data_IF_527092804910
#
_entry.id   IF_527092804910
#
_cell.length_a   1.000
_cell.length_b   1.000
_cell.length_c   1.000
_cell.angle_alpha   90.00
_cell.angle_beta   90.00
_cell.angle_gamma   90.00
#
_symmetry.space_group_name_H-M   'P 1'
#
loop_
_entity.id
_entity.type
_entity.pdbx_description
1 polymer ?
#
# COMPACT_ATOMS: atom_id res chain seq x y z
N UNK A 1 -20.87 52.15 32.60
CA UNK A 1 -20.83 50.58 31.94
C UNK A 1 -20.36 50.92 30.42
N UNK A 2 -20.63 52.43 29.84
CA UNK A 2 -21.21 52.33 28.46
C UNK A 2 -19.51 53.23 27.92
N UNK A 3 -18.39 53.63 28.79
CA UNK A 3 -17.67 54.59 28.29
C UNK A 3 -15.76 53.67 28.10
N UNK A 4 -15.96 52.70 28.85
CA UNK A 4 -14.63 51.58 28.71
C UNK A 4 -15.13 51.23 27.51
N UNK A 5 -16.08 50.49 26.56
CA UNK A 5 -16.14 49.79 24.95
C UNK A 5 -15.46 50.91 24.52
N UNK A 6 -16.16 51.84 24.15
CA UNK A 6 -15.99 53.20 22.99
C UNK A 6 -14.51 53.73 24.05
N UNK A 7 -13.81 53.49 24.79
CA UNK A 7 -12.99 54.07 24.66
C UNK A 7 -11.73 53.30 24.47
N UNK A 8 -11.94 51.93 24.52
CA UNK A 8 -11.65 50.51 24.04
C UNK A 8 -11.55 50.76 22.29
N UNK A 9 -12.13 50.91 21.99
CA UNK A 9 -12.31 51.23 20.08
C UNK A 9 -11.98 52.46 19.45
N UNK A 10 -12.19 53.29 20.14
CA UNK A 10 -11.17 54.69 20.16
C UNK A 10 -9.43 54.36 20.12
N UNK A 11 -8.91 53.70 21.16
CA UNK A 11 -7.48 52.87 21.89
C UNK A 11 -7.02 52.10 20.00
N UNK A 12 -7.83 51.39 19.63
CA UNK A 12 -7.64 50.36 18.84
C UNK A 12 -7.71 51.84 17.26
N UNK A 13 -9.02 52.54 17.14
CA UNK A 13 -9.14 53.18 16.41
C UNK A 13 -7.49 54.31 16.01
N UNK A 14 -6.42 54.89 17.16
CA UNK A 14 -5.75 55.55 17.51
C UNK A 14 -4.47 54.66 16.49
N UNK A 15 -4.51 53.19 16.77
CA UNK A 15 -2.84 52.48 16.76
C UNK A 15 -2.85 52.97 14.96
N UNK A 16 -3.43 53.03 14.53
CA UNK A 16 -3.39 52.84 13.05
C UNK A 16 -2.57 53.69 12.18
N UNK A 17 -1.46 53.60 12.54
CA UNK A 17 -0.63 55.17 11.68
C UNK A 17 1.01 54.65 11.89
N UNK A 18 1.62 54.02 12.19
CA UNK A 18 2.78 52.98 12.00
C UNK A 18 2.28 51.85 11.62
N UNK A 19 3.60 51.42 10.69
CA UNK A 19 3.21 50.08 9.92
C UNK A 19 3.90 49.20 10.82
N UNK A 20 2.81 48.36 11.50
CA UNK A 20 3.34 47.50 12.85
C UNK A 20 1.81 46.90 12.15
N UNK A 21 2.00 44.97 12.17
CA UNK A 21 0.99 44.86 12.24
C UNK A 21 -0.05 44.72 13.17
N UNK A 22 -1.61 44.57 12.72
CA UNK A 22 -2.81 44.88 12.93
C UNK A 22 -2.99 43.72 14.54
N UNK A 23 -2.92 44.42 16.03
CA UNK A 23 -3.03 43.25 16.70
C UNK A 23 -4.62 42.44 17.10
N UNK A 24 -5.44 42.92 16.27
CA UNK A 24 -6.67 42.73 16.81
C UNK A 24 -7.76 43.12 15.09
N UNK A 25 -8.33 42.50 14.73
CA UNK A 25 -8.94 42.77 13.34
C UNK A 25 -10.31 41.25 13.47
N UNK A 26 -11.10 42.30 13.03
CA UNK A 26 -12.57 41.95 13.24
C UNK A 26 -13.62 42.14 11.84
N UNK A 27 -13.73 40.80 10.99
CA UNK A 27 -14.14 40.63 9.84
C UNK A 27 -15.94 40.70 9.48
N UNK A 28 -16.60 40.84 9.15
CA UNK A 28 -18.02 40.78 9.73
C UNK A 28 -18.71 40.63 7.67
N UNK A 29 -18.14 41.59 7.03
CA UNK A 29 -18.15 41.65 5.04
C UNK A 29 -17.22 42.33 4.86
N UNK A 30 -16.09 43.38 5.23
CA UNK A 30 -15.11 43.80 5.36
C UNK A 30 -14.34 43.73 6.35
N UNK A 31 -13.01 43.43 6.32
CA UNK A 31 -11.79 43.37 7.27
C UNK A 31 -11.63 45.09 8.31
N UNK A 32 -11.98 44.92 9.17
CA UNK A 32 -11.84 46.38 10.11
C UNK A 32 -10.47 46.14 11.46
N UNK A 33 -9.27 46.81 11.81
CA UNK A 33 -8.37 47.32 10.32
C UNK A 33 -8.47 46.87 9.08
N UNK A 34 -7.81 47.38 8.09
CA UNK A 34 -7.78 46.99 6.44
C UNK A 34 -6.71 46.81 6.69
N UNK A 35 -6.01 46.47 7.32
CA UNK A 35 -4.44 45.99 7.24
C UNK A 35 -4.54 44.23 6.47
N UNK A 36 -3.51 43.81 6.44
CA UNK A 36 -3.21 42.32 5.58
C UNK A 36 -2.57 41.84 6.75
N UNK A 37 -1.53 41.89 7.53
CA UNK A 37 -1.47 41.47 8.65
C UNK A 37 -1.66 41.86 10.05
N UNK A 38 -2.29 40.72 10.78
CA UNK A 38 -2.78 40.61 12.00
C UNK A 38 -1.42 39.62 12.94
N UNK A 39 -1.37 40.07 13.55
CA UNK A 39 0.20 39.81 14.93
C UNK A 39 -0.72 39.99 16.66
N UNK A 40 -2.03 38.82 16.64
CA UNK A 40 -2.69 38.81 17.99
C UNK A 40 -4.11 37.83 17.38
N UNK A 41 -4.73 38.33 17.14
CA UNK A 41 -6.34 37.97 16.94
C UNK A 41 -7.15 38.50 16.07
N UNK A 42 -7.36 37.38 14.78
CA UNK A 42 -8.53 37.69 13.92
C UNK A 42 -9.66 36.72 14.26
N UNK A 43 -10.92 37.55 13.88
CA UNK A 43 -12.09 36.88 14.24
C UNK A 43 -13.08 37.50 13.04
N UNK A 44 -13.69 35.98 12.63
CA UNK A 44 -14.28 36.22 11.47
C UNK A 44 -15.92 36.03 12.04
N UNK A 45 -17.34 36.74 11.24
CA UNK A 45 -18.82 36.36 11.65
C UNK A 45 -18.89 36.58 9.83
N UNK A 46 -19.47 35.74 9.24
CA UNK A 46 -19.60 35.79 7.99
C UNK A 46 -18.50 36.05 6.98
N UNK A 47 -17.58 36.67 6.55
CA UNK A 47 -16.82 36.57 5.47
C UNK A 47 -15.53 37.75 5.93
N UNK A 48 -14.37 36.92 5.60
CA UNK A 48 -13.07 37.72 5.63
C UNK A 48 -12.24 37.42 4.28
N UNK A 49 -11.24 38.48 3.77
CA UNK A 49 -10.18 38.06 3.26
C UNK A 49 -9.13 38.96 3.76
N UNK A 50 -8.36 38.04 4.44
CA UNK A 50 -7.09 38.68 5.33
C UNK A 50 -6.13 38.11 4.45
N UNK A 51 -4.54 39.02 4.42
CA UNK A 51 -3.16 38.32 4.13
C UNK A 51 -2.73 37.61 5.06
N UNK A 52 -2.02 37.64 6.64
CA UNK A 52 -0.82 36.92 7.45
C UNK A 52 -1.82 36.80 8.33
N UNK A 53 -1.68 35.78 9.33
CA UNK A 53 -2.75 35.63 10.65
C UNK A 53 -1.58 35.07 11.57
N UNK A 54 -0.60 35.88 12.33
CA UNK A 54 0.42 35.04 13.49
C UNK A 54 -0.52 35.50 14.49
N UNK A 55 -1.62 34.42 15.08
CA UNK A 55 -1.77 34.24 16.69
C UNK A 55 -3.33 33.65 16.38
N UNK A 56 -4.02 33.86 16.33
CA UNK A 56 -5.77 33.08 17.10
C UNK A 56 -6.83 33.67 16.04
N UNK A 57 -6.80 32.66 15.00
CA UNK A 57 -8.00 32.96 14.17
C UNK A 57 -9.55 32.54 14.64
N UNK A 58 -10.59 33.28 14.41
CA UNK A 58 -12.01 32.78 15.15
C UNK A 58 -12.41 32.60 14.42
N UNK A 59 -13.06 32.06 13.15
CA UNK A 59 -14.03 32.57 12.06
C UNK A 59 -15.57 31.35 12.73
N UNK A 60 -15.72 32.18 13.02
CA UNK A 60 -17.62 32.01 13.65
C UNK A 60 -18.59 30.87 13.03
N UNK A 61 -18.96 31.52 11.88
CA UNK A 61 -20.11 31.65 11.22
C UNK A 61 -19.69 32.24 9.09
N UNK A 62 -18.86 31.87 9.63
CA UNK A 62 -18.77 31.62 7.99
C UNK A 62 -17.83 31.55 7.08
N UNK A 63 -17.07 32.46 5.82
CA UNK A 63 -16.18 31.89 4.81
C UNK A 63 -14.73 32.39 5.15
N UNK A 64 -13.75 32.58 5.66
CA UNK A 64 -12.78 32.75 5.75
C UNK A 64 -11.64 32.51 5.43
N UNK A 65 -10.97 33.67 4.61
CA UNK A 65 -9.85 33.43 3.42
C UNK A 65 -8.35 34.52 3.86
N UNK A 66 -7.53 33.44 3.99
CA UNK A 66 -6.54 33.95 4.58
C UNK A 66 -5.22 33.33 3.65
N UNK A 67 -3.90 34.56 3.39
CA UNK A 67 -3.01 33.87 2.72
C UNK A 67 -2.14 32.78 3.37
N UNK A 68 -1.84 33.21 4.72
CA UNK A 68 -0.95 32.43 5.97
C UNK A 68 -1.32 32.38 6.94
N UNK A 69 -1.23 31.21 7.78
CA UNK A 69 -1.88 31.13 9.08
C UNK A 69 -0.64 30.56 10.18
N UNK A 70 0.13 31.38 10.83
CA UNK A 70 1.16 31.15 12.07
C UNK A 70 0.37 31.11 13.69
N UNK A 71 -0.47 30.05 13.47
CA UNK A 71 -1.04 29.71 14.70
C UNK A 71 -2.01 28.89 14.99
N UNK A 72 -2.96 29.28 15.49
CA UNK A 72 -4.03 28.47 16.14
C UNK A 72 -5.25 29.10 14.71
N UNK A 73 -6.09 28.45 14.44
CA UNK A 73 -7.41 28.31 14.25
C UNK A 73 -8.40 27.80 14.66
N UNK A 74 -10.00 27.84 15.12
CA UNK A 74 -10.47 27.11 15.42
C UNK A 74 -12.23 28.12 15.56
N UNK A 75 -12.62 27.11 13.97
CA UNK A 75 -13.58 27.53 12.95
C UNK A 75 -14.83 26.46 14.19
N UNK A 76 -15.79 27.49 14.81
CA UNK A 76 -16.80 26.38 15.20
C UNK A 76 -18.01 25.83 13.80
N UNK A 77 -18.16 26.56 12.88
CA UNK A 77 -19.19 26.03 12.00
C UNK A 77 -18.71 26.36 10.92
N UNK A 78 -17.43 27.51 10.33
CA UNK A 78 -16.78 27.84 9.29
C UNK A 78 -16.27 27.19 8.41
N UNK A 79 -16.33 26.98 6.76
CA UNK A 79 -15.07 26.70 6.47
C UNK A 79 -13.98 27.82 5.74
N UNK A 80 -12.73 26.94 6.59
CA UNK A 80 -11.31 28.01 6.65
C UNK A 80 -10.63 27.71 4.76
N UNK A 81 -10.15 28.70 4.14
CA UNK A 81 -9.71 28.71 3.09
C UNK A 81 -7.84 29.78 3.26
N UNK A 82 -6.82 28.55 3.40
CA UNK A 82 -5.94 29.46 3.75
C UNK A 82 -4.62 28.99 2.36
N UNK A 83 -4.56 30.22 1.68
CA UNK A 83 -3.99 29.53 0.36
C UNK A 83 -2.48 29.42 0.33
N UNK A 84 -1.63 29.91 0.71
CA UNK A 84 -0.47 29.43 1.17
C UNK A 84 0.45 28.38 1.97
N UNK A 85 -0.48 28.42 3.11
CA UNK A 85 -0.31 27.15 4.12
C UNK A 85 -0.41 27.82 5.42
N UNK A 86 -0.08 26.52 6.46
CA UNK A 86 -0.47 26.77 7.90
C UNK A 86 0.76 26.67 8.35
N UNK A 87 1.07 27.51 9.33
CA UNK A 87 2.12 26.71 10.74
C UNK A 87 1.60 26.76 12.04
N UNK A 88 1.05 25.94 12.40
CA UNK A 88 0.22 25.44 13.62
C UNK A 88 -0.75 24.87 13.74
N UNK A 89 -1.91 24.84 14.05
CA UNK A 89 -2.97 23.90 14.10
C UNK A 89 -4.47 24.95 13.01
N UNK A 90 -5.17 23.91 12.45
CA UNK A 90 -6.53 24.58 12.50
C UNK A 90 -7.53 23.14 12.81
N UNK A 91 -8.53 23.73 13.43
CA UNK A 91 -9.64 23.25 14.20
C UNK A 91 -10.85 23.42 13.27
N UNK A 92 -11.56 22.99 11.95
CA UNK A 92 -12.85 23.76 11.85
C UNK A 92 -13.93 22.85 11.18
N UNK A 93 -15.17 22.78 10.80
CA UNK A 93 -15.75 21.55 9.64
C UNK A 93 -15.08 21.39 8.70
N UNK A 94 -14.41 22.43 8.22
CA UNK A 94 -13.81 22.16 6.62
C UNK A 94 -12.86 22.92 6.45
N UNK A 95 -11.62 22.40 6.21
CA UNK A 95 -10.24 23.21 5.70
C UNK A 95 -9.42 22.79 4.42
N UNK A 96 -9.41 24.14 3.84
CA UNK A 96 -9.20 23.86 2.71
C UNK A 96 -8.12 24.88 1.99
N UNK A 97 -6.87 24.36 2.47
CA UNK A 97 -5.76 24.68 2.51
C UNK A 97 -4.96 24.47 1.54
N UNK A 98 -3.85 25.27 0.76
CA UNK A 98 -3.22 24.99 -0.12
C UNK A 98 -1.67 25.54 0.04
N UNK A 99 -0.78 24.98 -0.50
CA UNK A 99 0.54 25.31 0.15
C UNK A 99 1.28 23.99 1.34
N UNK A 100 1.57 24.29 1.97
CA UNK A 100 2.52 23.55 3.27
C UNK A 100 1.64 24.53 4.43
N UNK A 101 1.03 22.66 4.94
CA UNK A 101 1.03 22.42 6.29
C UNK A 101 1.38 22.11 7.46
N UNK A 102 2.57 22.82 7.76
CA UNK A 102 3.11 22.26 9.11
C UNK A 102 2.46 22.31 10.19
N UNK A 103 1.94 21.30 10.29
CA UNK A 103 1.28 20.88 11.85
C UNK A 103 0.06 19.99 12.16
N UNK A 104 -1.12 20.28 12.66
CA UNK A 104 -2.18 19.96 12.40
C UNK A 104 -3.32 20.43 11.91
N UNK A 105 -4.18 19.72 11.41
CA UNK A 105 -5.66 19.85 10.80
C UNK A 105 -6.58 18.69 11.60
N UNK A 106 -7.86 19.47 11.92
CA UNK A 106 -8.76 18.29 12.32
C UNK A 106 -9.72 19.23 11.62
N UNK A 107 -11.02 18.57 11.13
CA UNK A 107 -11.86 18.75 10.46
C UNK A 107 -13.49 17.49 9.98
N UNK A 108 -14.33 17.62 9.67
CA UNK A 108 -15.06 17.03 8.30
C UNK A 108 -14.42 16.48 7.38
N UNK A 109 -14.10 17.64 6.70
CA UNK A 109 -13.10 17.50 5.44
C UNK A 109 -11.89 18.50 5.67
N UNK A 110 -11.17 17.68 5.16
CA UNK A 110 -9.33 18.06 5.37
C UNK A 110 -9.58 18.21 3.46
N UNK A 111 -8.86 19.30 3.19
CA UNK A 111 -8.16 18.96 1.91
C UNK A 111 -6.74 20.27 1.73
N UNK A 112 -5.44 19.86 1.72
CA UNK A 112 -4.77 20.58 1.94
C UNK A 112 -3.63 20.12 0.68
N UNK A 113 -2.62 21.22 0.30
CA UNK A 113 -1.43 20.95 -0.02
C UNK A 113 -0.82 19.56 0.58
N UNK A 114 0.60 20.13 0.98
CA UNK A 114 1.47 19.45 1.07
C UNK A 114 1.29 19.06 3.25
N UNK A 115 1.18 18.21 3.46
CA UNK A 115 0.71 18.01 4.38
C UNK A 115 2.44 17.75 5.29
N UNK A 116 2.67 18.54 6.45
CA UNK A 116 4.11 18.17 7.52
C UNK A 116 3.40 18.18 8.93
N UNK A 117 3.04 17.18 9.13
CA UNK A 117 2.31 16.28 10.45
C UNK A 117 0.94 16.08 10.54
N UNK A 118 0.14 16.31 11.24
CA UNK A 118 -0.75 15.38 11.28
C UNK A 118 -2.34 15.78 10.82
N UNK A 119 -3.22 14.93 10.14
CA UNK A 119 -4.24 15.41 10.07
C UNK A 119 -5.60 14.12 9.82
N UNK A 120 -6.56 14.44 10.75
CA UNK A 120 -8.00 13.60 10.95
C UNK A 120 -8.98 14.19 10.63
N UNK A 121 -9.65 13.17 9.64
CA UNK A 121 -11.12 13.89 9.05
C UNK A 121 -11.97 12.90 8.92
N UNK A 122 -13.22 13.01 8.61
CA UNK A 122 -13.71 11.94 7.79
C UNK A 122 -13.47 11.71 6.59
N UNK A 123 -13.16 12.73 6.18
CA UNK A 123 -12.51 12.89 4.53
C UNK A 123 -11.62 13.62 4.41
N UNK A 124 -10.16 13.07 4.32
CA UNK A 124 -8.85 13.68 4.30
C UNK A 124 -8.23 13.56 3.39
N UNK A 125 -7.93 14.81 2.16
CA UNK A 125 -7.56 14.88 0.56
C UNK A 125 -5.75 16.03 0.99
N UNK A 126 -5.31 15.32 0.35
CA UNK A 126 -3.86 15.75 0.46
C UNK A 126 -2.79 15.19 -0.51
N UNK A 127 -2.43 16.59 -1.45
CA UNK A 127 -1.27 15.77 -2.78
C UNK A 127 -0.12 15.13 -2.01
N UNK A 128 0.51 15.52 -0.44
CA UNK A 128 1.56 14.88 -0.29
C UNK A 128 1.24 15.07 1.39
N UNK A 129 1.88 13.49 1.85
CA UNK A 129 1.69 13.96 3.43
C UNK A 129 2.66 13.26 4.06
N UNK A 130 3.40 13.90 4.90
CA UNK A 130 4.87 13.58 5.39
C UNK A 130 4.38 13.81 6.93
N UNK A 131 3.97 12.42 7.35
CA UNK A 131 3.83 12.43 8.97
C UNK A 131 2.16 11.23 9.19
N UNK A 132 1.76 11.84 9.44
CA UNK A 132 0.24 11.16 9.78
C UNK A 132 -1.22 11.60 9.49
N UNK A 133 -2.01 10.65 8.65
CA UNK A 133 -3.49 10.96 8.18
C UNK A 133 -4.00 9.98 8.77
N UNK A 134 -5.18 10.09 9.41
CA UNK A 134 -6.74 9.56 9.59
C UNK A 134 -7.78 9.52 9.22
N UNK A 135 -8.60 9.29 8.29
CA UNK A 135 -9.82 9.52 7.88
C UNK A 135 -10.62 8.41 7.87
N UNK A 136 -12.24 8.67 7.52
CA UNK A 136 -12.93 7.20 7.05
C UNK A 136 -12.60 7.10 5.40
N UNK A 137 -12.26 8.28 5.16
CA UNK A 137 -11.66 8.04 3.29
C UNK A 137 -10.01 8.89 3.33
N UNK A 138 -9.32 8.41 2.95
CA UNK A 138 -8.26 9.12 2.38
C UNK A 138 -7.94 9.62 1.08
N UNK A 139 -7.55 10.39 0.58
CA UNK A 139 -7.52 10.63 -0.80
C UNK A 139 -6.01 11.38 -1.20
N UNK A 140 -4.56 10.69 -1.27
CA UNK A 140 -3.42 11.71 -1.25
C UNK A 140 -2.43 11.06 -2.31
N UNK A 141 -1.93 12.12 -2.70
CA UNK A 141 -0.90 11.63 -3.61
C UNK A 141 0.10 11.26 -3.42
N UNK A 142 1.41 11.56 -2.43
CA UNK A 142 2.52 11.22 -1.96
C UNK A 142 1.83 10.72 -0.22
N UNK A 143 2.84 9.64 0.71
CA UNK A 143 2.59 9.29 1.59
C UNK A 143 3.54 9.06 2.31
N UNK A 144 4.49 9.69 3.26
CA UNK A 144 5.74 9.51 3.85
C UNK A 144 5.20 9.30 5.55
N UNK A 145 4.97 8.38 5.80
CA UNK A 145 4.66 7.93 7.27
C UNK A 145 3.50 7.14 7.28
N UNK A 146 2.21 7.61 7.62
CA UNK A 146 1.36 6.54 8.43
C UNK A 146 0.06 7.06 7.71
N UNK A 147 -0.49 6.18 7.28
CA UNK A 147 -2.04 6.96 6.37
C UNK A 147 -3.44 5.53 6.75
N UNK A 148 -4.41 6.26 7.46
CA UNK A 148 -4.86 5.34 8.54
C UNK A 148 -6.84 5.49 8.09
N UNK A 149 -7.51 4.37 7.25
CA UNK A 149 -8.71 4.89 6.68
C UNK A 149 -9.59 3.53 7.36
N UNK A 150 -10.62 4.35 7.38
CA UNK A 150 -11.48 3.51 8.33
C UNK A 150 -12.65 2.84 7.12
N UNK A 151 -12.47 3.03 6.18
CA UNK A 151 -13.38 2.62 5.38
C UNK A 151 -11.91 2.11 4.39
N UNK A 152 -11.50 3.19 3.10
CA UNK A 152 -10.85 3.53 2.22
C UNK A 152 -9.51 4.08 2.17
N UNK A 153 -8.55 4.26 1.64
CA UNK A 153 -6.98 5.00 1.30
C UNK A 153 -7.15 5.06 -0.06
N UNK A 154 -7.27 6.34 -0.98
CA UNK A 154 -6.70 6.26 -2.35
C UNK A 154 -5.64 6.53 -2.42
N UNK A 155 -4.28 6.36 -2.69
CA UNK A 155 -3.12 6.96 -3.00
C UNK A 155 -2.83 6.91 -4.28
N UNK A 156 -2.35 8.29 -5.11
CA UNK A 156 -2.28 7.77 -6.86
C UNK A 156 -0.72 8.01 -6.87
N UNK A 157 0.05 8.38 -5.89
CA UNK A 157 1.76 8.52 -6.16
C UNK A 157 1.89 6.95 -5.26
N UNK A 158 2.95 7.85 -4.44
CA UNK A 158 3.89 6.12 -3.83
C UNK A 158 3.37 6.47 -2.23
N UNK A 159 3.76 5.22 -1.81
CA UNK A 159 3.77 4.97 0.44
C UNK A 159 4.86 4.49 0.06
N UNK A 160 5.34 5.30 1.64
CA UNK A 160 6.77 4.99 1.69
C UNK A 160 6.15 5.16 3.73
N UNK A 161 5.73 3.71 4.19
CA UNK A 161 5.52 3.72 5.17
C UNK A 161 4.54 2.97 5.82
N UNK A 162 3.48 3.01 6.61
CA UNK A 162 2.12 2.36 7.23
C UNK A 162 0.79 2.51 6.23
N UNK A 163 0.01 2.24 5.73
CA UNK A 163 -0.70 2.03 5.20
C UNK A 163 -2.11 0.86 5.25
N UNK A 164 -3.07 1.43 6.35
CA UNK A 164 -4.29 0.48 6.72
C UNK A 164 -6.05 0.93 6.35
N UNK A 165 -6.53 0.15 5.63
CA UNK A 165 -7.71 0.20 5.53
C UNK A 165 -8.51 -0.89 5.08
N UNK A 166 -9.65 -1.51 5.43
CA UNK A 166 -10.52 -2.36 4.39
C UNK A 166 -10.21 -2.19 2.83
N UNK A 167 -9.96 -1.14 2.34
CA UNK A 167 -9.61 -1.44 1.04
C UNK A 167 -8.39 -0.04 0.44
N UNK A 168 -7.40 -1.02 0.31
CA UNK A 168 -6.09 0.28 -0.23
C UNK A 168 -6.25 0.07 -1.47
N UNK A 169 -5.91 1.58 -2.30
CA UNK A 169 -5.53 1.30 -3.61
C UNK A 169 -4.23 2.77 -3.99
N UNK A 170 -3.26 2.00 -4.44
CA UNK A 170 -1.68 2.75 -4.42
C UNK A 170 -1.47 2.24 -5.83
N UNK A 171 -1.94 3.54 -6.82
CA UNK A 171 -1.43 3.45 -8.28
C UNK A 171 -0.11 3.61 -8.57
N UNK A 172 1.12 3.68 -7.27
CA UNK A 172 2.68 3.83 -8.05
C UNK A 172 3.07 2.16 -7.17
N UNK A 173 3.79 2.84 -6.24
CA UNK A 173 4.52 2.03 -5.36
C UNK A 173 4.46 1.83 -3.87
N UNK A 174 4.50 1.08 -3.17
CA UNK A 174 4.08 1.21 -1.33
C UNK A 174 5.51 0.20 -1.36
N UNK A 175 6.63 1.27 -0.32
CA UNK A 175 7.65 0.86 0.46
C UNK A 175 7.54 0.77 1.87
N UNK A 176 6.99 -0.21 2.72
CA UNK A 176 6.54 -0.78 3.95
C UNK A 176 5.68 -1.49 4.25
N UNK A 177 4.46 -1.06 5.07
CA UNK A 177 3.44 -2.30 5.18
C UNK A 177 2.25 -2.01 5.05
N UNK A 178 1.43 -2.75 3.87
CA UNK A 178 0.20 -2.63 4.07
C UNK A 178 -0.64 -3.43 4.75
N UNK A 179 -1.92 -3.35 5.30
CA UNK A 179 -2.71 -3.89 6.08
C UNK A 179 -4.40 -3.46 5.36
N UNK A 180 -4.99 -4.32 5.33
CA UNK A 180 -6.10 -4.58 4.30
C UNK A 180 -7.13 -5.60 4.10
N UNK A 181 -8.51 -5.37 3.80
CA UNK A 181 -9.36 -6.37 3.59
C UNK A 181 -8.70 -6.71 1.91
N UNK A 182 -8.66 -6.09 1.48
CA UNK A 182 -8.56 -6.27 -0.30
C UNK A 182 -7.23 -4.90 -0.70
N UNK A 183 -6.25 -5.33 -0.84
CA UNK A 183 -5.13 -4.15 -1.39
C UNK A 183 -4.89 -4.00 -2.89
N UNK A 184 -4.72 -3.29 -3.53
CA UNK A 184 -4.27 -3.05 -5.00
C UNK A 184 -2.69 -1.89 -4.57
N UNK A 185 -2.29 -2.60 -5.29
CA UNK A 185 -0.53 -1.50 -5.43
C UNK A 185 0.30 -2.14 -6.70
N UNK A 186 1.15 -0.97 -7.16
CA UNK A 186 1.91 -1.35 -8.02
C UNK A 186 3.10 -1.69 -7.51
N UNK A 187 4.23 -1.56 -7.23
CA UNK A 187 4.89 -2.54 -6.64
C UNK A 187 5.19 -2.48 -5.27
N UNK A 188 5.87 -3.48 -4.80
CA UNK A 188 5.64 -3.59 -2.97
C UNK A 188 6.67 -4.04 -2.53
N UNK A 189 7.44 -3.50 -1.35
CA UNK A 189 8.33 -3.76 -0.87
C UNK A 189 8.23 -3.49 0.62
N UNK A 190 7.94 -4.82 1.16
CA UNK A 190 8.21 -5.15 2.56
C UNK A 190 6.92 -5.85 2.78
N UNK A 191 6.14 -5.20 3.57
CA UNK A 191 4.90 -6.76 4.40
C UNK A 191 3.27 -5.83 3.39
N UNK A 192 3.03 -7.22 3.02
CA UNK A 192 1.68 -7.03 2.31
C UNK A 192 0.49 -8.02 2.79
N UNK A 193 -0.25 -7.33 3.52
CA UNK A 193 -1.49 -8.19 4.11
C UNK A 193 -3.00 -7.94 3.47
N UNK A 194 -3.28 -8.77 2.86
CA UNK A 194 -4.97 -8.56 2.40
C UNK A 194 -5.57 -9.45 2.67
N UNK A 195 -6.91 -9.26 3.67
CA UNK A 195 -7.37 -10.50 4.49
C UNK A 195 -8.57 -11.42 3.32
N UNK A 196 -8.73 -10.87 2.17
CA UNK A 196 -9.28 -11.53 1.17
C UNK A 196 -8.45 -11.40 -0.51
N UNK A 197 -7.53 -10.33 -0.64
CA UNK A 197 -6.81 -10.84 -1.38
C UNK A 197 -6.02 -9.64 -1.71
N UNK A 198 -4.70 -9.66 -2.49
CA UNK A 198 -3.96 -8.96 -2.57
C UNK A 198 -3.73 -9.10 -4.37
N UNK A 199 -3.55 -7.42 -5.14
CA UNK A 199 -3.06 -7.28 -6.21
C UNK A 199 -2.06 -6.76 -6.21
N UNK A 200 -0.93 -6.61 -6.78
CA UNK A 200 0.33 -6.06 -6.95
C UNK A 200 -0.04 -6.27 -8.70
N UNK A 201 0.38 -5.21 -9.71
CA UNK A 201 0.66 -4.59 -11.03
C UNK A 201 2.08 -5.42 -11.32
N UNK A 202 3.33 -4.76 -10.27
CA UNK A 202 3.94 -5.48 -10.28
C UNK A 202 4.64 -6.37 -9.32
N UNK A 203 6.03 -6.05 -9.08
CA UNK A 203 7.13 -6.85 -8.53
C UNK A 203 6.73 -6.68 -6.83
N UNK A 204 6.81 -7.43 -5.97
CA UNK A 204 6.91 -7.59 -4.38
C UNK A 204 7.70 -8.15 -4.04
N UNK A 205 8.65 -7.57 -2.79
CA UNK A 205 9.94 -7.96 -2.48
C UNK A 205 9.55 -7.57 -0.72
N UNK A 206 9.54 -8.75 -0.15
CA UNK A 206 8.84 -9.58 0.66
C UNK A 206 8.01 -10.17 1.05
N UNK A 207 7.17 -9.92 2.11
CA UNK A 207 5.73 -10.97 2.80
C UNK A 207 4.63 -10.49 1.85
N UNK A 208 3.87 -11.43 1.39
CA UNK A 208 2.45 -11.48 0.70
C UNK A 208 1.68 -12.55 1.19
N UNK A 209 0.20 -11.49 1.99
CA UNK A 209 -0.59 -12.78 2.68
C UNK A 209 -1.87 -12.54 2.77
N UNK A 210 -2.12 -13.32 2.32
CA UNK A 210 -4.01 -13.04 1.59
C UNK A 210 -5.01 -14.49 1.39
N UNK A 211 -5.83 -14.55 0.91
CA UNK A 211 -6.49 -15.45 0.74
C UNK A 211 -6.65 -15.81 -0.99
N UNK A 212 -6.36 -14.73 -1.48
CA UNK A 212 -5.75 -14.57 -3.02
C UNK A 212 -4.93 -13.53 -3.30
N UNK A 213 -3.64 -14.33 -4.00
CA UNK A 213 -2.65 -13.08 -3.90
C UNK A 213 -2.14 -13.05 -5.47
N UNK A 214 -2.33 -12.14 -6.20
CA UNK A 214 -2.11 -11.75 -7.64
C UNK A 214 -0.97 -10.77 -7.90
N UNK A 215 -0.05 -11.31 -8.38
CA UNK A 215 1.80 -10.46 -8.42
C UNK A 215 2.03 -10.56 -9.74
N UNK A 216 3.08 -9.10 -10.26
CA UNK A 216 3.92 -9.53 -11.19
C UNK A 216 4.84 -10.67 -10.86
N UNK A 217 6.06 -10.55 -10.03
CA UNK A 217 6.99 -11.68 -9.57
C UNK A 217 7.09 -11.12 -7.87
N UNK A 218 7.86 -11.98 -7.48
CA UNK A 218 7.78 -11.92 -6.01
C UNK A 218 8.80 -12.62 -5.49
N UNK A 219 10.09 -11.88 -4.83
CA UNK A 219 11.07 -11.94 -4.11
C UNK A 219 11.14 -12.40 -2.53
N UNK A 220 10.79 -13.07 -2.23
CA UNK A 220 10.92 -13.70 -0.43
C UNK A 220 9.37 -14.36 -0.56
N UNK A 221 8.69 -14.39 0.65
CA UNK A 221 7.43 -15.01 0.65
C UNK A 221 5.80 -14.58 0.53
N UNK A 222 5.16 -15.82 0.01
CA UNK A 222 3.80 -15.82 -0.11
C UNK A 222 3.15 -16.52 -0.51
N UNK A 223 2.11 -16.16 0.68
CA UNK A 223 1.02 -17.05 1.28
C UNK A 223 -0.38 -16.68 1.28
N UNK A 224 -0.94 -18.10 0.72
CA UNK A 224 -2.60 -17.68 0.01
C UNK A 224 -3.16 -18.96 -0.23
N UNK A 225 -4.15 -19.82 0.15
CA UNK A 225 -4.50 -20.90 -0.19
C UNK A 225 -4.69 -20.55 -2.06
N UNK A 226 -4.82 -19.59 -2.89
CA UNK A 226 -4.61 -19.13 -4.20
C UNK A 226 -3.69 -18.30 -4.67
N UNK A 227 -2.41 -18.43 -4.91
CA UNK A 227 -1.18 -17.64 -5.46
C UNK A 227 -1.39 -17.65 -6.66
N UNK A 228 -1.11 -16.82 -7.49
CA UNK A 228 -1.13 -16.30 -8.99
C UNK A 228 0.20 -15.55 -9.10
N UNK A 229 1.05 -15.54 -10.23
CA UNK A 229 2.17 -14.58 -10.03
C UNK A 229 2.89 -15.27 -11.64
N UNK A 230 3.96 -14.44 -11.54
CA UNK A 230 5.10 -14.65 -13.00
C UNK A 230 5.91 -15.46 -12.14
N UNK A 231 6.95 -14.81 -11.81
CA UNK A 231 8.27 -14.96 -11.15
C UNK A 231 8.58 -15.35 -9.75
N UNK A 232 8.95 -16.08 -9.32
CA UNK A 232 9.00 -16.32 -7.71
C UNK A 232 10.61 -17.03 -7.27
N UNK A 233 11.10 -15.89 -6.28
CA UNK A 233 12.67 -16.44 -5.69
C UNK A 233 12.01 -16.55 -4.07
N UNK A 234 12.09 -17.57 -3.63
CA UNK A 234 11.94 -17.53 -1.94
C UNK A 234 10.72 -18.49 -2.06
N UNK A 235 10.17 -18.59 -0.90
CA UNK A 235 8.90 -19.05 -0.36
C UNK A 235 7.21 -19.38 -1.27
N UNK A 236 6.83 -20.06 -1.33
CA UNK A 236 5.70 -19.94 -1.90
C UNK A 236 4.97 -21.49 -1.65
N UNK A 237 3.38 -20.61 -0.55
CA UNK A 237 2.91 -22.11 0.01
C UNK A 237 1.36 -21.67 0.18
N UNK A 238 0.20 -22.38 -0.77
CA UNK A 238 -0.79 -22.49 -1.06
C UNK A 238 -1.36 -23.41 -1.08
N UNK A 239 -2.78 -23.75 -1.30
CA UNK A 239 -3.63 -24.97 -2.15
C UNK A 239 -3.28 -24.90 -2.82
N UNK A 240 -3.41 -23.54 -4.17
CA UNK A 240 -3.26 -23.90 -5.49
C UNK A 240 -2.35 -22.72 -5.86
N UNK A 241 -1.18 -22.84 -6.65
CA UNK A 241 -0.06 -22.27 -7.19
C UNK A 241 -0.31 -22.02 -8.47
N UNK A 242 -0.20 -20.93 -9.15
CA UNK A 242 0.07 -20.88 -10.47
C UNK A 242 0.91 -20.11 -10.61
N UNK A 243 2.34 -20.54 -11.25
CA UNK A 243 3.73 -19.50 -11.47
C UNK A 243 4.34 -19.33 -12.75
N UNK A 244 5.14 -18.41 -13.24
CA UNK A 244 5.64 -19.09 -14.22
C UNK A 244 6.93 -19.80 -13.82
N UNK A 245 7.93 -18.94 -13.28
CA UNK A 245 9.19 -19.60 -12.45
C UNK A 245 9.30 -19.52 -11.09
N UNK A 246 9.77 -20.43 -10.58
CA UNK A 246 9.70 -20.79 -9.03
C UNK A 246 11.41 -20.99 -8.58
N UNK A 247 11.92 -20.27 -8.38
CA UNK A 247 13.32 -20.72 -7.43
C UNK A 247 13.53 -20.83 -6.05
N UNK A 248 13.50 -21.68 -5.62
CA UNK A 248 13.08 -21.74 -4.33
C UNK A 248 12.24 -23.16 -3.11
N UNK A 249 11.56 -22.96 -2.84
CA UNK A 249 10.11 -23.55 -2.24
C UNK A 249 8.81 -23.09 -3.03
N UNK A 250 8.27 -24.51 -3.62
CA UNK A 250 6.77 -24.29 -3.82
C UNK A 250 5.99 -25.24 -2.83
N UNK A 251 5.10 -24.64 -2.61
CA UNK A 251 4.31 -25.84 -1.31
C UNK A 251 2.50 -25.42 -1.77
N UNK A 252 2.09 -26.18 -2.27
CA UNK A 252 0.82 -26.34 -2.15
C UNK A 252 -0.32 -27.55 -2.62
N UNK A 253 -1.27 -27.78 -2.62
CA UNK A 253 -2.30 -28.93 -2.98
C UNK A 253 -2.14 -29.29 -5.01
N UNK A 254 -2.10 -28.02 -4.92
CA UNK A 254 -1.83 -28.30 -6.78
C UNK A 254 -0.75 -27.26 -7.04
N UNK A 255 0.17 -27.57 -8.01
CA UNK A 255 1.07 -26.86 -8.25
C UNK A 255 1.06 -26.54 -9.33
N UNK A 256 0.96 -25.36 -10.31
CA UNK A 256 1.37 -25.46 -11.72
C UNK A 256 2.47 -24.38 -11.85
N UNK A 257 3.94 -24.71 -12.15
CA UNK A 257 4.96 -23.70 -12.63
C UNK A 257 5.22 -23.97 -14.04
N UNK A 258 6.36 -23.35 -15.24
CA UNK A 258 6.76 -23.38 -16.22
C UNK A 258 8.25 -24.23 -15.77
N UNK A 259 9.03 -23.53 -15.04
CA UNK A 259 10.44 -24.53 -14.66
C UNK A 259 10.36 -23.80 -13.27
N UNK A 260 11.33 -24.64 -12.78
CA UNK A 260 11.30 -24.89 -11.13
C UNK A 260 13.03 -25.26 -10.66
N UNK A 261 13.66 -24.25 -9.70
CA UNK A 261 14.70 -24.70 -9.45
C UNK A 261 14.45 -24.61 -8.09
N UNK A 262 14.63 -26.15 -7.12
CA UNK A 262 14.63 -26.44 -5.62
C UNK A 262 13.66 -27.06 -5.45
N UNK A 263 12.44 -26.76 -4.44
CA UNK A 263 11.73 -28.26 -4.09
C UNK A 263 9.74 -27.74 -4.36
N UNK A 264 9.67 -28.64 -5.39
CA UNK A 264 8.08 -28.68 -6.08
C UNK A 264 7.20 -29.36 -4.59
N UNK A 265 6.53 -29.43 -3.94
CA UNK A 265 5.97 -30.09 -2.91
C UNK A 265 4.53 -30.12 -3.03
N UNK A 266 3.76 -31.02 -3.54
CA UNK A 266 2.62 -31.03 -4.06
C UNK A 266 1.40 -32.12 -3.75
N UNK A 267 0.50 -31.90 -3.64
CA UNK A 267 -0.56 -33.56 -4.14
C UNK A 267 -0.21 -33.63 -5.58
N UNK A 268 -0.75 -32.69 -6.19
CA UNK A 268 -0.19 -32.62 -8.31
C UNK A 268 0.64 -31.22 -8.53
N UNK A 269 1.51 -32.19 -8.73
CA UNK A 269 2.88 -31.33 -9.44
C UNK A 269 2.61 -30.60 -10.88
N UNK A 270 2.36 -29.88 -11.60
CA UNK A 270 2.41 -29.94 -12.95
C UNK A 270 3.31 -28.46 -13.53
N UNK A 271 4.19 -29.25 -14.44
CA UNK A 271 5.99 -28.89 -14.88
C UNK A 271 6.03 -28.39 -16.37
N UNK A 272 6.84 -27.60 -16.62
CA UNK A 272 7.88 -27.96 -17.68
C UNK A 272 8.97 -28.63 -16.94
N UNK A 273 10.28 -27.98 -16.56
CA UNK A 273 11.51 -28.51 -16.38
C UNK A 273 11.34 -28.30 -14.34
N UNK A 274 12.21 -28.95 -13.97
CA UNK A 274 12.40 -29.04 -12.68
C UNK A 274 13.73 -29.60 -12.23
N UNK A 275 14.20 -28.70 -11.80
CA UNK A 275 15.96 -28.77 -10.98
C UNK A 275 16.10 -28.76 -10.43
N UNK A 276 15.82 -30.00 -9.40
CA UNK A 276 15.59 -30.20 -7.99
C UNK A 276 14.76 -31.35 -7.46
N UNK A 277 13.92 -31.14 -6.47
CA UNK A 277 13.06 -32.43 -5.71
C UNK A 277 11.74 -31.60 -6.46
N UNK A 278 11.05 -32.83 -6.70
CA UNK A 278 9.88 -32.33 -7.12
C UNK A 278 8.51 -33.88 -7.18
N UNK A 279 8.06 -33.60 -5.64
CA UNK A 279 7.45 -34.53 -4.32
C UNK A 279 6.08 -34.18 -4.46
N UNK A 280 5.24 -35.27 -4.66
CA UNK A 280 3.78 -35.46 -4.40
C UNK A 280 2.92 -36.11 -5.18
N UNK A 281 1.75 -36.93 -5.27
CA UNK A 281 0.85 -38.02 -5.40
C UNK A 281 1.29 -37.97 -6.83
N UNK A 282 0.50 -37.04 -7.81
CA UNK A 282 1.32 -36.86 -8.98
C UNK A 282 2.52 -35.79 -9.50
N UNK A 283 3.59 -36.37 -10.02
CA UNK A 283 4.09 -35.77 -11.04
C UNK A 283 4.33 -35.66 -12.46
N UNK A 284 3.83 -34.84 -13.01
CA UNK A 284 4.02 -34.22 -14.69
C UNK A 284 5.09 -33.04 -14.97
N UNK A 285 5.87 -33.30 -15.74
CA UNK A 285 6.59 -32.80 -16.28
C UNK A 285 6.82 -32.98 -17.57
N UNK A 286 6.69 -31.89 -18.59
CA UNK A 286 6.67 -32.04 -19.88
C UNK A 286 7.78 -31.85 -20.98
N UNK A 287 9.40 -31.47 -19.85
CA UNK A 287 10.42 -31.72 -20.35
C UNK A 287 11.24 -32.48 -19.28
N UNK A 288 12.15 -31.82 -18.78
CA UNK A 288 13.14 -32.28 -18.09
C UNK A 288 12.94 -32.12 -16.18
N UNK A 289 13.26 -33.44 -15.46
CA UNK A 289 12.85 -33.60 -13.87
C UNK A 289 14.60 -34.49 -13.86
N UNK A 290 15.06 -33.29 -12.40
CA UNK A 290 16.04 -33.79 -11.53
C UNK A 290 15.34 -35.09 -11.21
N UNK A 291 14.67 -35.30 -9.80
CA UNK A 291 14.29 -36.36 -9.03
C UNK A 291 12.42 -36.19 -8.85
N UNK A 292 11.64 -37.06 -9.28
CA UNK A 292 10.65 -36.95 -8.91
C UNK A 292 10.40 -38.13 -7.92
N UNK A 293 9.04 -37.81 -7.26
CA UNK A 293 9.21 -38.92 -5.86
C UNK A 293 7.13 -38.74 -5.74
N UNK A 294 7.18 -40.14 -6.02
CA UNK A 294 5.38 -39.65 -5.93
C UNK A 294 4.37 -41.44 -6.19
N UNK A 295 3.57 -41.32 -6.22
CA UNK A 295 2.21 -42.93 -6.64
C UNK A 295 2.52 -42.46 -8.42
N UNK A 296 2.35 -41.56 -8.59
CA UNK A 296 2.68 -41.27 -10.51
C UNK A 296 3.85 -40.42 -10.40
N UNK A 297 4.70 -40.56 -11.68
CA UNK A 297 6.02 -40.17 -12.34
C UNK A 297 6.14 -39.75 -13.69
N UNK A 298 5.61 -38.98 -14.16
CA UNK A 298 6.24 -38.45 -15.60
C UNK A 298 6.67 -37.71 -15.96
N UNK A 299 7.93 -37.70 -16.77
CA UNK A 299 8.65 -36.75 -17.20
C UNK A 299 9.26 -36.64 -18.52
N UNK A 300 9.69 -36.21 -19.67
CA UNK A 300 9.98 -36.48 -20.42
C UNK A 300 11.48 -36.48 -20.75
N UNK A 301 12.11 -36.47 -20.05
CA UNK A 301 13.99 -36.73 -19.68
C UNK A 301 13.68 -36.69 -18.14
N UNK A 302 14.28 -37.69 -17.55
CA UNK A 302 14.62 -37.66 -15.70
C UNK A 302 15.77 -38.54 -15.61
N UNK A 303 16.30 -37.80 -13.79
CA UNK A 303 17.82 -38.46 -13.57
C UNK A 303 17.19 -39.43 -12.49
N UNK A 304 16.20 -38.95 -11.71
CA UNK A 304 15.87 -39.97 -10.88
C UNK A 304 14.07 -39.90 -10.14
N UNK A 305 13.42 -41.42 -10.18
CA UNK A 305 12.29 -41.21 -10.20
C UNK A 305 12.21 -42.65 -9.10
N UNK A 306 11.26 -42.46 -7.98
CA UNK A 306 11.06 -42.91 -7.03
C UNK A 306 9.30 -43.12 -7.60
N UNK A 307 8.47 -44.46 -7.39
CA UNK A 307 6.67 -44.41 -6.91
C UNK A 307 6.20 -45.88 -7.66
N UNK A 308 4.90 -45.78 -7.66
CA UNK A 308 4.16 -47.09 -8.43
C UNK A 308 4.74 -47.04 -9.60
N UNK A 309 4.30 -45.92 -9.77
CA UNK A 309 4.27 -45.99 -11.54
C UNK A 309 5.02 -44.75 -11.98
N UNK A 310 6.45 -44.78 -12.70
CA UNK A 310 7.87 -44.60 -13.37
C UNK A 310 7.21 -44.03 -14.55
N UNK A 311 7.16 -43.39 -15.41
CA UNK A 311 7.34 -43.31 -16.90
C UNK A 311 7.83 -41.61 -17.77
N UNK A 312 8.71 -42.47 -18.62
CA UNK A 312 9.58 -41.20 -19.26
C UNK A 312 10.20 -41.41 -20.68
N UNK A 313 10.26 -40.78 -21.41
CA UNK A 313 11.02 -41.02 -22.97
C UNK A 313 12.45 -41.18 -22.69
N UNK A 314 12.73 -40.94 -21.93
CA UNK A 314 14.48 -40.25 -21.70
C UNK A 314 14.98 -40.74 -20.33
N UNK A 315 15.13 -41.35 -19.92
CA UNK A 315 16.12 -41.68 -18.20
C UNK A 315 17.56 -41.91 -18.68
N UNK A 316 18.10 -40.80 -17.87
CA UNK A 316 19.58 -40.64 -17.72
C UNK A 316 20.67 -41.33 -16.44
N UNK A 317 19.26 -41.85 -15.16
CA UNK A 317 19.76 -42.19 -14.25
C UNK A 317 18.63 -43.58 -13.82
N UNK A 318 18.04 -43.63 -13.05
CA UNK A 318 17.63 -44.76 -11.84
C UNK A 318 16.03 -44.45 -11.53
N UNK A 319 15.22 -45.13 -12.09
CA UNK A 319 13.96 -45.33 -11.92
C UNK A 319 13.83 -46.36 -10.64
N UNK A 320 12.43 -46.74 -9.65
CA UNK A 320 12.24 -47.53 -8.63
C UNK A 320 10.80 -47.22 -8.56
N UNK A 321 10.64 -48.52 -9.06
CA UNK A 321 8.83 -48.66 -8.78
C UNK A 321 8.10 -49.93 -9.23
N UNK A 322 7.11 -49.93 -8.77
CA UNK A 322 6.28 -51.35 -9.41
C UNK A 322 5.83 -51.51 -11.05
N UNK A 323 5.78 -50.27 -11.29
CA UNK A 323 6.22 -50.26 -13.25
C UNK A 323 7.03 -49.58 -12.94
N UNK A 324 7.84 -49.65 -14.18
CA UNK A 324 8.98 -48.42 -14.78
C UNK A 324 8.82 -48.57 -16.39
N UNK A 325 8.08 -47.69 -16.92
CA UNK A 325 8.33 -47.41 -18.22
C UNK A 325 9.38 -46.23 -18.66
N UNK A 326 10.53 -46.50 -19.39
CA UNK A 326 11.10 -45.74 -20.43
C UNK A 326 11.68 -46.56 -21.46
N UNK A 327 11.29 -45.23 -22.67
CA UNK A 327 11.22 -46.03 -24.44
C UNK A 327 12.81 -45.69 -24.68
N UNK A 328 13.31 -45.14 -23.99
CA UNK A 328 15.26 -45.48 -24.19
C UNK A 328 15.60 -46.31 -23.96
N UNK A 329 15.26 -47.10 -22.61
CA UNK A 329 15.76 -47.80 -21.92
C UNK A 329 15.82 -49.69 -22.59
N UNK A 330 16.96 -50.53 -22.49
CA UNK A 330 17.30 -51.75 -22.83
C UNK A 330 15.66 -52.54 -23.09
N UNK A 331 15.04 -52.70 -21.72
CA UNK A 331 13.63 -53.11 -21.79
C UNK A 331 12.75 -51.98 -21.32
N UNK A 332 11.49 -51.69 -22.56
CA UNK A 332 11.04 -50.78 -22.00
C UNK A 332 10.02 -50.45 -20.82
N UNK A 333 9.79 -51.60 -20.24
CA UNK A 333 9.10 -51.54 -18.85
C UNK A 333 9.99 -52.97 -17.93
N UNK A 334 9.99 -52.12 -17.14
CA UNK A 334 10.72 -53.29 -15.79
C UNK A 334 9.95 -53.30 -14.18
N UNK A 335 9.55 -54.50 -14.16
CA UNK A 335 9.42 -54.11 -12.72
C UNK A 335 10.60 -54.26 -11.70
N UNK A 336 9.84 -53.19 -10.77
CA UNK A 336 11.12 -52.76 -9.20
C UNK A 336 11.85 -51.85 -9.72
N UNK A 337 13.00 -52.04 -10.76
CA UNK A 337 13.90 -51.41 -11.14
C UNK A 337 14.59 -51.12 -12.65
N UNK A 338 14.49 -50.00 -13.29
CA UNK A 338 14.94 -49.44 -14.46
C UNK A 338 16.26 -48.61 -14.70
N UNK A 339 17.32 -48.75 -15.58
CA UNK A 339 17.97 -48.20 -15.25
C UNK A 339 18.87 -47.52 -16.78
N UNK A 340 19.19 -46.42 -17.54
CA UNK A 340 20.29 -46.78 -18.42
C UNK A 340 21.71 -46.89 -18.42
N UNK A 341 22.20 -47.37 -19.38
CA UNK A 341 23.30 -48.15 -19.82
C UNK A 341 24.29 -46.91 -20.69
N UNK A 342 24.98 -45.97 -20.89
CA UNK A 342 26.07 -45.80 -21.51
C UNK A 342 26.97 -46.24 -21.82
N UNK A 343 27.02 -47.42 -22.67
CA UNK A 343 28.18 -48.32 -23.28
C UNK A 343 29.30 -47.10 -24.03
#
# INVERSE_FOLDING_TARGET
MKRSTFALLCTCAIYSVAGHATPIQLSAYSNLPKDTEVNGFHGTLFYSDTGTVSGLDLPVLGYDQLDQLNGLQLGVIAGSRIRHGMNGAAISLFNWHGGEDNGFNLGVVNRVGDLYGASLGIYSEAKSINGVNLGVFTATGDVNGVNLGAIANDTTGQVNGVNVAPFNWTQQDTAGVNVSILNHSGNVNGVNVGALGNWSEGDINGLNLGLVNVSGSITGANLAPFNYSGDITGANVGLVSMAHNVTGMNLGAVNISRDVEGANLGVVNVSHHVNGLNFGAVNFSAGESSTDIGAFNYADTTSFQFGLINATQHLEGLQIGVINIAANAAVPVLPLVNYHRTF
#
